data_IF_489555897930
#
_entry.id   IF_489555897930
#
_cell.length_a   1.000
_cell.length_b   1.000
_cell.length_c   1.000
_cell.angle_alpha   90.00
_cell.angle_beta   90.00
_cell.angle_gamma   90.00
#
_symmetry.space_group_name_H-M   'P 1'
#
loop_
_entity.id
_entity.type
_entity.pdbx_description
1 polymer ?
#
# COMPACT_ATOMS: atom_id res chain seq x y z
N UNK A 1 -46.63 -4.10 -6.55
CA UNK A 1 -46.50 -3.14 -6.91
C UNK A 1 -44.35 -3.53 -6.29
N UNK A 2 -43.87 -3.77 -7.15
CA UNK A 2 -42.85 -2.45 -8.00
C UNK A 2 -41.92 -2.80 -6.66
N UNK A 3 -40.32 -3.20 -7.40
CA UNK A 3 -39.67 -2.77 -8.61
C UNK A 3 -38.57 -3.77 -8.10
N UNK A 4 -38.12 -4.25 -8.71
CA UNK A 4 -36.90 -5.34 -9.43
C UNK A 4 -35.51 -4.30 -9.48
N UNK A 5 -34.71 -4.69 -8.28
CA UNK A 5 -33.31 -4.33 -8.41
C UNK A 5 -32.30 -5.33 -8.69
N UNK A 6 -32.45 -6.00 -9.29
CA UNK A 6 -31.39 -6.34 -10.37
C UNK A 6 -29.75 -5.74 -9.81
N UNK A 7 -29.55 -7.33 -9.01
CA UNK A 7 -28.14 -7.91 -9.78
C UNK A 7 -27.04 -6.82 -10.47
N UNK A 8 -26.58 -6.16 -9.57
CA UNK A 8 -25.11 -6.02 -9.73
C UNK A 8 -23.66 -5.65 -9.02
N UNK A 9 -23.24 -6.33 -8.66
CA UNK A 9 -21.78 -6.21 -8.64
C UNK A 9 -21.03 -7.78 -8.28
N UNK A 10 -20.71 -8.15 -10.01
CA UNK A 10 -19.64 -8.47 -10.54
C UNK A 10 -19.02 -9.39 -9.98
N UNK A 11 -19.12 -10.39 -9.73
CA UNK A 11 -17.87 -11.66 -9.89
C UNK A 11 -16.76 -10.98 -9.15
N UNK A 12 -16.45 -11.57 -8.02
CA UNK A 12 -14.90 -11.69 -7.64
C UNK A 12 -14.74 -12.46 -7.73
N UNK A 13 -13.96 -13.06 -9.21
CA UNK A 13 -13.33 -14.19 -9.81
C UNK A 13 -12.61 -14.85 -8.41
N UNK A 14 -12.47 -15.60 -7.75
CA UNK A 14 -11.38 -16.13 -7.22
C UNK A 14 -10.32 -16.64 -7.67
N UNK A 15 -9.03 -15.90 -8.97
CA UNK A 15 -8.14 -16.10 -9.57
C UNK A 15 -7.28 -16.58 -8.78
N UNK A 16 -7.28 -18.36 -8.66
CA UNK A 16 -6.57 -19.27 -7.81
C UNK A 16 -5.00 -18.69 -8.19
N UNK A 17 -4.52 -18.19 -7.56
CA UNK A 17 -2.88 -18.08 -7.67
C UNK A 17 -2.29 -19.15 -6.59
N UNK A 18 -1.40 -19.71 -7.09
CA UNK A 18 -0.85 -21.13 -6.24
C UNK A 18 0.13 -19.78 -4.88
N UNK A 19 -0.84 -19.50 -3.44
CA UNK A 19 -0.41 -18.87 -2.20
C UNK A 19 0.70 -19.57 -1.75
N UNK A 20 1.29 -20.73 -2.18
CA UNK A 20 2.22 -21.68 -1.76
C UNK A 20 3.32 -21.61 -1.51
N UNK A 21 4.00 -19.97 -2.17
CA UNK A 21 5.57 -20.44 -2.19
C UNK A 21 6.18 -18.59 -1.83
N UNK A 22 4.63 -17.88 -1.45
CA UNK A 22 5.73 -16.45 -1.00
C UNK A 22 6.31 -16.42 0.15
N UNK A 23 7.79 -16.75 0.13
CA UNK A 23 9.01 -16.67 1.26
C UNK A 23 8.79 -14.50 0.95
N UNK A 24 9.07 -14.34 2.32
CA UNK A 24 9.59 -12.75 3.01
C UNK A 24 10.64 -13.10 2.59
N UNK A 25 11.24 -11.74 1.30
CA UNK A 25 12.67 -11.80 1.14
C UNK A 25 13.13 -10.47 2.18
N UNK A 26 12.27 -9.18 2.16
CA UNK A 26 12.33 -8.03 2.57
C UNK A 26 11.43 -7.57 3.72
N UNK A 27 12.11 -7.21 4.47
CA UNK A 27 11.24 -6.60 5.47
C UNK A 27 12.10 -5.44 5.64
N UNK A 28 11.26 -3.78 5.50
CA UNK A 28 11.66 -2.52 5.68
C UNK A 28 10.87 -2.06 6.91
N UNK A 29 12.06 -1.31 7.65
CA UNK A 29 10.91 -0.59 8.27
C UNK A 29 11.81 1.21 8.67
N UNK A 30 11.17 2.30 8.74
CA UNK A 30 11.72 3.30 9.02
C UNK A 30 10.99 4.32 9.86
N UNK A 31 11.77 5.25 9.87
CA UNK A 31 11.33 6.29 11.00
C UNK A 31 11.73 7.82 10.62
N UNK A 32 11.05 8.67 10.18
CA UNK A 32 11.39 10.05 10.09
C UNK A 32 10.81 10.79 10.64
N UNK A 33 12.13 11.75 11.41
CA UNK A 33 11.58 13.03 11.99
C UNK A 33 12.15 14.19 11.64
N UNK A 34 11.59 15.47 11.90
CA UNK A 34 11.82 16.48 11.20
C UNK A 34 11.20 17.31 11.95
N UNK A 35 11.94 18.47 12.81
CA UNK A 35 12.05 19.87 13.98
C UNK A 35 12.42 20.72 12.62
N UNK A 36 11.07 21.63 12.88
CA UNK A 36 11.42 22.91 11.47
C UNK A 36 12.01 23.76 12.10
N UNK A 37 12.55 24.71 12.32
CA UNK A 37 13.06 25.75 12.55
C UNK A 37 12.06 26.60 12.55
N UNK A 38 12.15 27.90 13.70
CA UNK A 38 11.24 29.25 13.13
C UNK A 38 10.06 28.79 13.54
N UNK A 39 9.31 28.08 14.40
CA UNK A 39 8.25 27.93 15.09
C UNK A 39 7.38 27.07 13.60
N UNK A 40 7.66 26.48 12.40
CA UNK A 40 6.70 25.28 11.52
C UNK A 40 6.71 24.36 11.96
N UNK A 41 6.74 24.07 13.19
CA UNK A 41 6.24 22.87 13.97
C UNK A 41 7.09 21.31 13.77
N UNK A 42 6.39 19.94 13.81
CA UNK A 42 7.21 19.13 13.67
C UNK A 42 6.29 17.75 12.92
N UNK A 43 7.49 16.80 12.45
CA UNK A 43 7.03 15.90 11.10
C UNK A 43 7.37 14.29 11.76
N UNK A 44 6.44 13.95 12.06
CA UNK A 44 6.71 12.17 12.47
C UNK A 44 6.64 11.20 11.04
N UNK A 45 6.87 10.33 11.06
CA UNK A 45 6.57 9.34 9.97
C UNK A 45 7.01 8.31 10.03
N UNK A 46 6.25 7.30 10.03
CA UNK A 46 6.64 5.66 10.51
C UNK A 46 5.93 5.24 9.52
N UNK A 47 7.08 4.28 8.66
CA UNK A 47 6.85 3.51 7.65
C UNK A 47 7.17 1.81 7.60
N UNK A 48 6.81 0.74 7.08
CA UNK A 48 6.88 -0.38 6.58
C UNK A 48 6.57 -0.83 5.35
N UNK A 49 7.81 -1.75 5.03
CA UNK A 49 7.21 -2.50 3.55
C UNK A 49 7.80 -3.57 3.56
N UNK A 50 7.24 -4.64 2.65
CA UNK A 50 7.54 -6.08 2.76
C UNK A 50 7.71 -6.39 1.27
N UNK A 51 8.50 -7.45 0.68
CA UNK A 51 9.34 -7.59 -0.76
C UNK A 51 8.86 -9.32 -0.49
N UNK A 52 8.38 -9.57 -1.16
CA UNK A 52 8.49 -11.17 -1.62
C UNK A 52 8.72 -11.52 -3.26
N UNK A 53 9.62 -12.70 -3.28
CA UNK A 53 9.39 -13.02 -4.44
C UNK A 53 9.02 -14.31 -4.55
N UNK A 54 8.23 -14.79 -6.00
CA UNK A 54 7.91 -16.41 -6.00
C UNK A 54 8.19 -16.25 -7.52
N UNK A 55 8.17 -17.93 -7.93
CA UNK A 55 8.70 -18.09 -9.04
C UNK A 55 8.02 -17.50 -10.56
N UNK A 56 6.92 -16.98 -10.00
CA UNK A 56 6.39 -15.72 -11.09
C UNK A 56 6.10 -14.70 -10.94
N UNK A 57 7.01 -13.98 -10.67
CA UNK A 57 7.20 -12.79 -10.44
C UNK A 57 7.29 -12.29 -8.63
N UNK A 58 6.98 -11.25 -8.53
CA UNK A 58 7.06 -10.53 -6.97
C UNK A 58 6.04 -9.58 -6.81
N UNK A 59 5.73 -9.36 -5.35
CA UNK A 59 5.18 -8.68 -4.71
C UNK A 59 6.18 -7.37 -3.56
N UNK A 60 6.01 -6.61 -4.03
CA UNK A 60 6.00 -5.32 -3.00
C UNK A 60 4.92 -4.65 -2.31
N UNK A 61 4.79 -4.30 -0.91
CA UNK A 61 3.74 -3.44 -0.10
C UNK A 61 4.50 -2.49 0.83
N UNK A 62 3.58 -1.47 0.67
CA UNK A 62 4.43 -0.52 1.74
C UNK A 62 3.04 0.51 2.37
N UNK A 63 3.25 0.52 3.41
CA UNK A 63 2.54 1.69 4.45
C UNK A 63 3.15 2.38 5.52
N UNK A 64 2.77 3.40 5.61
CA UNK A 64 3.20 4.86 5.94
C UNK A 64 1.81 5.28 6.64
N UNK A 65 2.82 5.97 7.96
CA UNK A 65 1.67 6.69 8.10
C UNK A 65 2.63 8.26 9.29
N UNK A 66 2.16 9.47 8.66
CA UNK A 66 2.37 10.38 9.05
C UNK A 66 1.39 11.22 10.01
N UNK A 67 2.26 12.14 10.84
CA UNK A 67 1.81 13.38 12.27
C UNK A 67 2.82 14.50 11.79
N UNK A 68 1.87 15.90 11.61
CA UNK A 68 2.61 16.98 11.53
C UNK A 68 1.70 17.59 12.38
N UNK A 69 2.52 18.32 13.47
CA UNK A 69 2.08 19.17 14.31
C UNK A 69 2.88 20.72 13.97
N UNK A 70 1.43 21.73 13.78
CA UNK A 70 2.05 23.05 13.10
C UNK A 70 2.87 24.11 14.37
N UNK A 71 2.71 23.68 15.57
CA UNK A 71 3.10 24.40 16.57
C UNK A 71 1.94 25.92 17.10
N UNK A 72 0.92 25.94 16.68
CA UNK A 72 -0.21 26.64 16.37
C UNK A 72 -1.33 26.59 16.76
N UNK A 73 -1.37 25.11 16.88
CA UNK A 73 -2.76 24.43 17.25
C UNK A 73 -3.06 23.76 16.38
N UNK A 74 -2.77 23.66 14.82
CA UNK A 74 -3.40 23.10 14.06
C UNK A 74 -2.46 21.60 13.63
N UNK A 75 -2.76 20.75 13.67
CA UNK A 75 -1.85 19.61 13.32
C UNK A 75 -2.66 18.45 11.91
N UNK A 76 -1.70 17.53 11.62
CA UNK A 76 -2.37 16.52 10.23
C UNK A 76 -1.52 15.21 10.54
N UNK A 77 -3.23 14.20 10.46
CA UNK A 77 -2.51 12.95 10.16
C UNK A 77 -2.60 12.44 8.83
N UNK A 78 -1.72 11.73 8.24
CA UNK A 78 -2.17 11.01 7.37
C UNK A 78 -1.65 9.56 6.62
N UNK A 79 -2.47 8.29 6.32
CA UNK A 79 -1.66 7.02 6.34
C UNK A 79 -2.08 7.10 4.70
N UNK A 80 -0.68 6.45 3.97
CA UNK A 80 -0.58 6.21 3.05
C UNK A 80 -0.56 4.45 2.48
N UNK A 81 -0.73 4.01 1.77
CA UNK A 81 -0.26 2.62 1.32
C UNK A 81 -0.37 1.87 0.20
N UNK A 82 0.43 1.38 -0.40
CA UNK A 82 0.49 0.77 -1.43
C UNK A 82 1.27 -0.44 -1.87
N UNK A 83 0.56 -1.62 -2.87
CA UNK A 83 0.65 -3.00 -3.10
C UNK A 83 0.89 -2.80 -4.80
N UNK A 84 1.94 -3.70 -5.18
CA UNK A 84 2.31 -3.90 -6.60
C UNK A 84 2.57 -5.09 -6.74
N UNK A 85 1.81 -5.91 -7.20
CA UNK A 85 2.58 -7.12 -7.93
C UNK A 85 3.17 -7.24 -9.29
N UNK A 86 3.85 -7.55 -9.76
CA UNK A 86 4.28 -8.58 -10.70
C UNK A 86 4.11 -9.93 -11.18
N UNK A 87 3.39 -10.09 -12.26
CA UNK A 87 3.48 -11.69 -12.73
C UNK A 87 3.66 -11.97 -13.91
N UNK A 88 4.90 -12.82 -14.41
CA UNK A 88 5.57 -13.00 -15.28
C UNK A 88 5.04 -14.24 -15.57
N UNK A 89 4.02 -13.93 -17.37
CA UNK A 89 3.88 -15.03 -17.74
C UNK A 89 4.32 -15.94 -18.84
N UNK A 90 5.87 -15.21 -18.80
CA UNK A 90 6.68 -15.98 -19.71
C UNK A 90 8.03 -15.33 -19.59
N UNK A 91 9.11 -15.45 -20.54
CA UNK A 91 9.79 -14.83 -20.60
C UNK A 91 10.40 -13.29 -21.01
N UNK A 92 9.37 -12.89 -21.85
CA UNK A 92 9.41 -11.75 -22.37
C UNK A 92 7.96 -11.04 -22.32
N UNK A 93 6.99 -11.70 -21.45
CA UNK A 93 6.04 -11.12 -21.09
C UNK A 93 5.39 -11.15 -19.70
N UNK A 94 5.18 -9.72 -18.89
CA UNK A 94 4.61 -9.51 -17.44
C UNK A 94 3.51 -8.63 -17.26
N UNK A 95 2.80 -8.43 -16.61
CA UNK A 95 1.83 -8.23 -16.15
C UNK A 95 2.20 -7.34 -14.98
N UNK A 96 1.71 -5.75 -14.31
CA UNK A 96 2.07 -5.14 -13.22
C UNK A 96 0.92 -4.75 -12.96
N UNK A 97 0.40 -4.83 -11.90
CA UNK A 97 -1.19 -4.76 -11.13
C UNK A 97 -0.38 -3.76 -9.83
N UNK A 98 -0.74 -2.73 -9.54
CA UNK A 98 -0.75 -2.03 -8.15
C UNK A 98 -2.10 -1.26 -7.85
N UNK A 99 -2.50 -0.75 -6.58
CA UNK A 99 -3.24 -0.41 -5.95
C UNK A 99 -2.30 0.71 -4.81
N UNK A 100 -2.78 1.69 -4.94
CA UNK A 100 -2.48 2.98 -3.94
C UNK A 100 -3.65 3.46 -2.89
N UNK A 101 -3.12 3.84 -1.89
CA UNK A 101 -4.51 4.24 -0.85
C UNK A 101 -4.01 5.47 -0.05
N UNK A 102 -4.51 6.50 0.46
CA UNK A 102 -4.28 7.41 1.09
C UNK A 102 -5.68 7.58 1.55
N UNK A 103 -5.69 7.95 3.43
CA UNK A 103 -6.13 8.23 4.03
C UNK A 103 -5.94 9.53 4.79
N UNK A 104 -6.66 10.88 5.19
CA UNK A 104 -6.60 11.48 5.95
C UNK A 104 -7.40 11.90 7.02
#
# INVERSE_FOLDING_TARGET
>A
MSHKIKTLLLAILPVVTPVHSMLLDELALGYDYTDYSGGYGKRNVSQMGIKSLFNQGAMVASLAQGYRNFGHGDSFHGSHGKATVWYDWNSVLSTRTGLSVVVE
#
